data_IF_557683911683
#
_entry.id   IF_557683911683
#
_cell.length_a   1.000
_cell.length_b   1.000
_cell.length_c   1.000
_cell.angle_alpha   90.00
_cell.angle_beta   90.00
_cell.angle_gamma   90.00
#
_symmetry.space_group_name_H-M   'P 1'
#
loop_
_entity.id
_entity.type
_entity.pdbx_description
1 polymer ?
#
# COMPACT_ATOMS: atom_id res chain seq x y z
N UNK A 1 7.54 17.16 14.63
CA UNK A 1 6.65 16.47 13.78
C UNK A 1 5.34 15.76 14.15
N UNK A 2 4.09 16.23 14.13
CA UNK A 2 2.62 15.27 14.70
C UNK A 2 3.05 14.44 13.56
N UNK A 3 2.00 13.30 14.43
CA UNK A 3 1.70 12.17 13.45
C UNK A 3 0.99 12.24 12.39
N UNK A 4 -0.11 12.91 12.33
CA UNK A 4 -1.27 13.33 11.19
C UNK A 4 0.03 14.14 9.78
N UNK A 5 0.92 14.85 9.97
CA UNK A 5 1.94 15.26 9.00
C UNK A 5 2.79 14.26 8.72
N UNK A 6 3.52 13.24 9.77
CA UNK A 6 4.31 11.85 9.23
C UNK A 6 3.16 11.11 8.36
N UNK A 7 2.14 11.19 8.67
CA UNK A 7 0.70 10.06 7.63
C UNK A 7 0.41 10.65 6.24
N UNK A 8 0.58 12.23 6.58
CA UNK A 8 0.63 13.02 4.80
C UNK A 8 1.76 12.93 4.09
N UNK A 9 2.85 13.24 4.68
CA UNK A 9 4.19 13.25 3.78
C UNK A 9 4.21 11.63 3.58
N UNK A 10 4.30 10.68 4.34
CA UNK A 10 4.16 9.33 3.76
C UNK A 10 3.33 8.57 2.55
N UNK A 11 2.40 9.59 2.52
CA UNK A 11 1.43 8.98 1.61
C UNK A 11 1.37 9.78 0.57
N UNK A 12 2.07 10.98 0.56
CA UNK A 12 2.48 11.47 -0.57
C UNK A 12 3.91 11.04 -1.46
N UNK A 13 4.97 10.75 -0.18
CA UNK A 13 5.96 10.02 -0.78
C UNK A 13 5.92 8.63 -1.53
N UNK A 14 4.93 8.10 -1.23
CA UNK A 14 4.80 6.71 -1.33
C UNK A 14 3.83 6.98 -3.27
N UNK A 15 3.36 8.25 -3.41
CA UNK A 15 2.50 8.43 -4.37
C UNK A 15 3.24 8.97 -5.80
N UNK A 16 4.39 9.65 -4.99
CA UNK A 16 5.07 9.93 -5.63
C UNK A 16 6.37 8.79 -6.48
N UNK A 17 6.60 8.12 -5.79
CA UNK A 17 7.58 7.11 -6.05
C UNK A 17 6.99 6.24 -6.91
N UNK A 18 5.74 5.75 -6.75
CA UNK A 18 4.93 4.93 -7.75
C UNK A 18 4.20 6.05 -8.98
N UNK A 19 4.31 7.01 -9.27
CA UNK A 19 4.63 8.03 -10.44
C UNK A 19 5.82 7.78 -11.14
N UNK A 20 6.97 8.23 -10.06
CA UNK A 20 8.32 7.33 -10.78
C UNK A 20 8.51 6.59 -11.35
N UNK A 21 8.01 5.22 -10.77
CA UNK A 21 8.11 4.38 -11.28
C UNK A 21 6.76 2.97 -11.05
N UNK A 22 5.99 3.10 -11.54
CA UNK A 22 4.66 2.18 -11.56
C UNK A 22 5.34 0.85 -11.00
N UNK A 23 6.11 0.51 -11.54
CA UNK A 23 6.62 -0.78 -10.80
C UNK A 23 7.16 -1.34 -9.37
N UNK A 24 6.84 -0.20 -8.48
CA UNK A 24 7.18 -0.48 -7.14
C UNK A 24 6.39 -1.47 -6.35
N UNK A 25 7.34 -2.20 -6.03
CA UNK A 25 6.72 -3.73 -5.36
C UNK A 25 5.91 -3.05 -4.26
N UNK A 26 4.85 -4.00 -3.68
CA UNK A 26 4.41 -3.53 -2.16
C UNK A 26 4.08 -5.40 -1.93
N UNK A 27 4.98 -6.28 -2.19
CA UNK A 27 4.57 -7.39 -1.83
C UNK A 27 6.18 -8.40 -2.26
N UNK A 28 6.63 -8.81 -1.44
CA UNK A 28 8.22 -10.17 -2.02
C UNK A 28 7.36 -11.27 -0.82
N UNK A 29 8.05 -12.03 -1.50
CA UNK A 29 7.81 -13.16 -1.01
C UNK A 29 8.84 -13.59 0.52
N UNK A 30 10.15 -13.17 0.30
CA UNK A 30 10.83 -13.59 1.06
C UNK A 30 11.29 -12.11 1.84
N UNK A 31 12.10 -12.12 2.63
CA UNK A 31 12.81 -11.25 3.42
C UNK A 31 13.87 -10.79 2.68
N UNK A 32 14.91 -11.52 2.31
CA UNK A 32 15.76 -11.60 1.26
C UNK A 32 15.35 -10.15 0.05
N UNK A 33 14.59 -10.84 -0.26
CA UNK A 33 14.18 -9.58 -1.91
C UNK A 33 13.43 -8.43 -1.12
N UNK A 34 13.23 -8.00 -0.08
CA UNK A 34 12.64 -6.72 0.69
C UNK A 34 13.97 -5.84 0.49
N UNK A 35 15.30 -6.10 0.76
CA UNK A 35 16.38 -5.32 -0.10
C UNK A 35 16.04 -4.51 -1.56
N UNK A 36 16.23 -5.42 -1.96
CA UNK A 36 15.94 -5.04 -3.49
C UNK A 36 14.59 -4.51 -4.00
N UNK A 37 13.85 -4.50 -3.27
CA UNK A 37 12.41 -4.04 -4.03
C UNK A 37 11.24 -2.87 -2.72
N UNK A 38 12.17 -2.74 -1.54
CA UNK A 38 11.74 -1.75 -1.22
C UNK A 38 11.81 -0.19 -1.34
N UNK A 39 12.66 0.36 -2.39
CA UNK A 39 12.74 1.50 -2.96
C UNK A 39 12.74 1.67 -4.30
N UNK A 40 13.02 2.35 -5.26
CA UNK A 40 13.26 2.43 -6.07
C UNK A 40 14.58 2.60 -7.06
N UNK A 41 15.32 3.35 -6.08
CA UNK A 41 16.92 3.41 -6.88
C UNK A 41 17.78 2.42 -6.06
N UNK A 42 18.50 1.25 -6.92
CA UNK A 42 19.28 0.23 -7.22
C UNK A 42 19.84 -0.25 -5.47
N UNK A 43 20.17 -1.03 -5.78
CA UNK A 43 21.35 -2.12 -5.69
C UNK A 43 22.49 -1.72 -4.21
N UNK A 44 23.00 -0.49 -4.40
CA UNK A 44 24.38 -0.25 -3.46
C UNK A 44 24.67 0.95 -2.52
N UNK A 45 22.88 0.81 -1.98
CA UNK A 45 23.13 1.61 -0.75
C UNK A 45 22.72 0.78 0.50
N UNK A 46 23.76 0.64 1.71
CA UNK A 46 23.46 -0.52 2.80
C UNK A 46 22.03 0.06 3.17
N UNK A 47 21.10 -0.88 2.86
CA UNK A 47 19.63 -1.37 3.30
C UNK A 47 19.91 -2.23 4.98
N UNK A 48 19.82 -1.24 6.15
CA UNK A 48 19.26 -1.74 6.84
C UNK A 48 18.00 -2.70 7.05
N UNK A 49 18.08 -3.78 7.56
CA UNK A 49 16.64 -4.53 7.74
C UNK A 49 16.57 -4.78 9.62
N UNK A 50 15.67 -4.09 10.24
CA UNK A 50 15.15 -4.62 11.62
C UNK A 50 13.92 -5.02 12.30
N UNK A 51 13.62 -4.92 13.15
CA UNK A 51 12.39 -5.30 14.20
C UNK A 51 11.69 -4.12 13.91
N UNK A 52 10.52 -4.05 13.77
CA UNK A 52 9.65 -3.06 14.45
C UNK A 52 9.04 -3.19 15.65
N UNK A 53 9.99 -1.91 16.19
CA UNK A 53 10.01 -2.31 17.62
C UNK A 53 10.46 -3.33 18.41
N UNK A 54 9.25 -4.33 19.51
CA UNK A 54 9.51 -5.47 19.84
C UNK A 54 8.83 -6.67 18.95
N UNK A 55 8.14 -6.64 17.96
CA UNK A 55 8.52 -7.63 17.10
C UNK A 55 9.41 -8.47 16.53
N UNK A 56 8.79 -9.62 16.19
CA UNK A 56 9.81 -10.67 15.71
C UNK A 56 9.75 -10.56 14.03
N UNK A 57 10.71 -10.67 13.55
CA UNK A 57 11.25 -10.43 12.12
C UNK A 57 10.73 -11.18 11.48
N UNK A 58 9.92 -12.78 11.80
CA UNK A 58 9.41 -13.12 10.98
C UNK A 58 7.46 -13.16 10.48
N UNK A 59 7.45 -11.60 11.45
CA UNK A 59 5.94 -10.80 11.02
C UNK A 59 6.29 -9.72 11.13
N UNK A 60 6.91 -8.67 11.25
CA UNK A 60 7.43 -7.23 11.47
C UNK A 60 8.25 -7.09 10.96
N UNK A 61 8.81 -5.98 9.83
CA UNK A 61 10.27 -5.96 9.39
C UNK A 61 10.07 -4.07 8.63
N UNK A 62 10.95 -3.44 9.96
CA UNK A 62 11.44 -2.31 9.09
C UNK A 62 13.06 -2.28 7.98
N UNK A 63 12.90 -1.56 6.28
CA UNK A 63 13.72 -1.29 6.43
C UNK A 63 13.65 0.22 6.05
N UNK A 64 15.23 0.22 6.16
CA UNK A 64 15.05 1.57 6.51
C UNK A 64 16.73 2.27 5.65
N UNK A 65 16.88 2.50 4.94
CA UNK A 65 18.16 3.54 4.15
C UNK A 65 18.57 5.44 4.68
N UNK A 66 19.98 5.78 4.84
CA UNK A 66 19.98 7.12 5.20
C UNK A 66 19.41 8.31 4.93
N UNK A 67 18.81 9.30 4.79
CA UNK A 67 18.13 10.16 4.09
C UNK A 67 16.62 10.54 4.95
N UNK A 68 15.92 11.05 3.90
CA UNK A 68 14.79 11.43 4.07
C UNK A 68 13.94 10.00 4.65
N UNK A 69 13.48 9.66 6.06
CA UNK A 69 11.93 8.49 6.32
C UNK A 69 11.00 8.59 5.60
N UNK A 70 10.96 9.28 4.82
CA UNK A 70 9.79 9.33 3.83
C UNK A 70 9.81 8.12 2.89
N UNK A 71 10.71 8.68 1.84
CA UNK A 71 11.37 7.41 0.99
C UNK A 71 11.73 6.88 1.22
N UNK A 72 12.73 6.60 2.41
CA UNK A 72 14.00 5.86 2.59
C UNK A 72 13.80 5.23 3.73
N UNK A 73 12.46 5.11 4.01
CA UNK A 73 11.91 4.23 5.46
C UNK A 73 10.52 3.08 5.14
N UNK A 74 10.84 2.25 5.26
CA UNK A 74 8.76 1.75 5.13
C UNK A 74 8.79 0.36 6.49
N UNK A 75 7.61 -0.09 6.31
CA UNK A 75 7.19 -1.33 7.46
C UNK A 75 6.51 -2.22 6.35
N UNK A 76 7.09 -3.56 6.74
CA UNK A 76 6.47 -4.46 5.85
C UNK A 76 6.10 -5.70 7.15
N UNK A 77 4.83 -6.52 6.55
CA UNK A 77 4.20 -7.33 7.86
C UNK A 77 3.71 -8.52 7.05
N UNK A 78 3.88 -9.70 7.36
CA UNK A 78 3.59 -10.79 7.18
C UNK A 78 1.98 -11.18 6.55
N UNK A 79 1.82 -11.65 5.83
CA UNK A 79 0.31 -11.31 4.93
C UNK A 79 -0.94 -12.31 5.97
N UNK A 80 -0.14 -13.05 6.72
CA UNK A 80 -0.89 -14.00 7.89
C UNK A 80 -0.99 -13.20 9.23
N UNK A 81 0.01 -11.95 9.75
CA UNK A 81 -0.01 -11.43 11.01
C UNK A 81 -1.26 -10.33 11.45
N UNK A 82 -1.59 -10.09 12.19
CA UNK A 82 -3.01 -9.67 12.86
C UNK A 82 -2.35 -8.74 13.61
N UNK A 83 -1.15 -8.38 13.84
CA UNK A 83 -0.76 -7.49 14.94
C UNK A 83 0.20 -6.20 13.89
N UNK A 84 -0.14 -5.69 13.26
CA UNK A 84 0.11 -4.42 12.03
C UNK A 84 0.03 -3.60 12.11
N UNK A 85 -1.16 -2.87 12.90
CA UNK A 85 -0.90 -1.37 13.72
C UNK A 85 -0.47 -1.44 14.54
N UNK A 86 0.59 -2.41 15.73
CA UNK A 86 1.43 -2.14 16.69
C UNK A 86 2.13 -2.99 15.75
N UNK A 87 2.73 -2.73 14.32
CA UNK A 87 3.84 -2.77 13.74
C UNK A 87 4.22 -1.17 13.13
N UNK A 88 3.29 -1.04 12.56
CA UNK A 88 3.39 0.23 11.99
C UNK A 88 3.40 1.47 13.22
N UNK A 89 3.04 1.40 14.49
CA UNK A 89 3.14 2.35 15.38
C UNK A 89 4.55 2.16 15.79
N UNK A 90 4.95 0.87 15.86
CA UNK A 90 6.69 0.50 16.36
C UNK A 90 7.61 1.52 15.43
N UNK A 91 7.20 1.10 14.31
CA UNK A 91 7.92 2.03 13.05
C UNK A 91 7.81 3.20 13.42
N UNK A 92 6.51 3.73 13.68
CA UNK A 92 6.72 4.98 13.74
C UNK A 92 7.50 5.62 14.79
N UNK A 93 6.92 5.25 16.13
CA UNK A 93 8.46 4.83 16.95
C UNK A 93 9.80 4.96 17.05
N UNK A 94 9.58 3.55 15.63
CA UNK A 94 11.34 3.67 15.71
C UNK A 94 12.21 4.67 14.48
N UNK A 95 11.57 5.18 13.56
CA UNK A 95 11.81 6.14 12.74
C UNK A 95 11.73 7.66 12.85
N UNK A 96 10.44 8.05 13.12
CA UNK A 96 9.93 9.29 13.48
C UNK A 96 10.69 9.66 14.70
N UNK A 97 10.69 8.83 15.77
CA UNK A 97 10.99 8.95 17.05
C UNK A 97 9.36 9.54 18.04
N UNK A 98 8.57 9.03 17.45
CA UNK A 98 7.02 9.71 17.83
C UNK A 98 6.54 8.42 18.49
N UNK A 99 6.25 8.26 19.56
CA UNK A 99 5.42 7.46 20.75
C UNK A 99 4.02 7.73 20.63
N UNK A 100 3.34 7.59 19.62
CA UNK A 100 2.24 7.65 19.38
C UNK A 100 1.18 6.14 19.84
N UNK A 101 0.07 6.15 20.19
CA UNK A 101 -1.09 5.45 20.33
C UNK A 101 -2.08 5.38 19.61
N UNK A 102 -3.00 3.67 19.43
CA UNK A 102 -3.93 3.48 18.70
C UNK A 102 -5.03 4.78 18.57
N UNK A 103 -5.21 5.68 19.35
CA UNK A 103 -5.78 6.40 20.01
C UNK A 103 -5.86 7.64 18.74
N UNK A 104 -3.98 8.00 18.77
CA UNK A 104 -4.20 9.06 17.48
C UNK A 104 -4.19 8.87 16.49
N UNK A 105 -4.23 7.68 16.08
CA UNK A 105 -4.57 7.33 14.55
C UNK A 105 -5.81 7.36 14.51
N UNK A 106 -6.81 8.62 15.12
CA UNK A 106 -8.05 8.94 14.99
C UNK A 106 -8.39 9.52 13.02
N UNK A 107 -9.34 9.01 12.49
CA UNK A 107 -9.35 9.01 11.29
C UNK A 107 -9.02 8.08 10.46
N UNK A 108 -7.60 7.05 10.30
CA UNK A 108 -7.18 6.34 9.33
C UNK A 108 -6.65 4.79 10.20
N UNK A 109 -6.99 3.72 9.41
CA UNK A 109 -6.71 2.53 9.69
C UNK A 109 -5.23 2.12 9.05
N UNK A 110 -4.48 1.07 9.51
CA UNK A 110 -3.35 0.85 9.09
C UNK A 110 -3.72 -0.83 8.02
N UNK A 111 -3.27 -0.41 6.84
CA UNK A 111 -4.01 -1.30 6.38
C UNK A 111 -3.09 -1.56 5.02
N UNK A 112 -3.41 -3.14 4.56
CA UNK A 112 -2.40 -3.86 3.60
C UNK A 112 -1.86 -3.03 2.21
N UNK A 113 -0.76 -2.63 1.75
CA UNK A 113 -1.06 -2.05 0.31
C UNK A 113 -1.08 -3.03 -1.17
N UNK A 114 -1.72 -3.99 -0.65
CA UNK A 114 -1.77 -5.55 -1.17
C UNK A 114 -3.73 -5.95 -0.69
N UNK A 115 -4.02 -6.54 -1.38
CA UNK A 115 -4.97 -7.54 -0.46
C UNK A 115 -4.38 -8.44 0.04
N UNK A 116 -4.62 -9.09 0.80
CA UNK A 116 -4.03 -10.09 1.24
C UNK A 116 -4.51 -11.77 0.89
N UNK A 117 -5.48 -11.69 -0.12
CA UNK A 117 -6.35 -12.58 -0.33
C UNK A 117 -5.19 -12.81 -1.71
N UNK A 118 -4.36 -12.36 -2.12
CA UNK A 118 -3.84 -12.37 -2.92
C UNK A 118 -2.28 -12.22 -2.74
N UNK A 119 -1.99 -13.19 -1.58
CA UNK A 119 -0.69 -13.62 -0.87
C UNK A 119 -1.17 -15.08 -1.00
N UNK A 120 -1.08 -16.68 -1.41
CA UNK A 120 -1.48 -17.29 -1.14
C UNK A 120 -0.60 -18.26 0.38
N UNK A 121 -1.42 -18.77 0.97
CA UNK A 121 -0.62 -19.37 2.25
C UNK A 121 -0.15 -18.56 3.04
N UNK A 122 -0.18 -17.00 3.04
CA UNK A 122 -0.04 -15.97 3.88
C UNK A 122 1.73 -15.91 4.04
N UNK A 123 2.54 -16.23 3.93
CA UNK A 123 3.49 -16.89 3.48
C UNK A 123 4.76 -15.00 3.25
N UNK A 124 4.04 -14.37 2.13
CA UNK A 124 4.81 -13.07 1.85
C UNK A 124 4.75 -12.07 2.69
N UNK A 125 5.51 -10.69 2.69
CA UNK A 125 5.10 -10.27 3.27
C UNK A 125 4.56 -8.79 2.56
N UNK A 126 4.01 -8.23 3.10
CA UNK A 126 3.10 -6.52 2.11
C UNK A 126 3.74 -5.05 2.98
N UNK A 127 3.52 -4.98 2.37
CA UNK A 127 4.02 -2.87 2.77
C UNK A 127 2.35 -2.92 3.16
N UNK A 128 2.93 -1.69 4.67
CA UNK A 128 1.53 -1.44 5.37
C UNK A 128 1.80 -0.37 5.63
N UNK A 129 0.33 0.65 5.67
CA UNK A 129 0.54 2.04 5.28
C UNK A 129 -0.67 2.67 6.42
N UNK A 130 -0.86 3.76 6.79
CA UNK A 130 -1.82 4.45 7.58
C UNK A 130 -2.85 4.85 6.03
N UNK A 131 -4.32 4.62 6.38
CA UNK A 131 -5.08 5.08 4.96
C UNK A 131 -6.37 5.85 5.97
N UNK A 132 -6.61 6.60 4.96
CA UNK A 132 -8.49 7.39 5.54
C UNK A 132 -9.01 6.47 6.09
N UNK A 133 -9.81 6.49 7.13
CA UNK A 133 -10.47 5.19 7.70
C UNK A 133 -11.98 5.03 6.37
N UNK A 134 -12.56 6.32 6.18
CA UNK A 134 -13.42 6.40 5.07
C UNK A 134 -13.24 6.01 3.74
N UNK A 135 -12.29 6.48 3.65
CA UNK A 135 -11.83 5.70 1.59
C UNK A 135 -11.62 4.32 2.34
N UNK A 136 -11.01 3.85 3.24
CA UNK A 136 -10.41 2.34 3.07
C UNK A 136 -11.27 1.48 3.07
N UNK A 137 -12.59 2.00 3.94
CA UNK A 137 -13.87 1.21 4.09
C UNK A 137 -14.64 1.76 2.38
N UNK A 138 -15.01 2.56 1.98
CA UNK A 138 -15.72 2.58 0.69
C UNK A 138 -15.12 1.78 -0.25
N UNK A 139 -13.13 1.46 -0.34
CA UNK A 139 -12.99 1.02 -1.25
C UNK A 139 -13.11 -0.45 -1.16
N UNK A 140 -13.06 -0.99 0.14
CA UNK A 140 -13.24 -2.85 0.96
C UNK A 140 -14.37 -3.17 0.78
N UNK A 141 -15.55 -2.03 0.64
CA UNK A 141 -16.75 -2.68 0.44
C UNK A 141 -17.34 -2.81 -1.20
N UNK A 142 -16.19 -2.38 -2.59
CA UNK A 142 -16.18 -2.73 -3.45
C UNK A 142 -15.57 -4.10 -3.85
N UNK A 143 -14.41 -4.39 -3.33
CA UNK A 143 -13.70 -5.67 -3.38
C UNK A 143 -14.46 -6.73 -2.60
N UNK A 144 -14.96 -6.84 -1.59
CA UNK A 144 -15.61 -7.94 -0.40
C UNK A 144 -15.62 -9.30 -1.54
N UNK A 145 -17.04 -8.93 -2.47
CA UNK A 145 -17.72 -10.24 -3.07
C UNK A 145 -16.52 -10.60 -3.59
N UNK A 146 -15.25 -10.11 -4.71
CA UNK A 146 -14.31 -10.47 -5.57
C UNK A 146 -13.32 -11.54 -4.70
N UNK A 147 -12.56 -10.98 -2.91
CA UNK A 147 -11.83 -11.37 -2.70
C UNK A 147 -12.62 -12.76 -2.13
N UNK A 148 -13.73 -12.83 -1.96
CA UNK A 148 -14.57 -14.11 -1.71
C UNK A 148 -14.44 -15.43 -2.91
N UNK A 149 -13.87 -14.98 -3.82
CA UNK A 149 -13.89 -15.71 -5.53
C UNK A 149 -12.91 -16.68 -5.74
N UNK A 150 -12.43 -17.57 -5.30
CA UNK A 150 -11.68 -18.81 -5.53
C UNK A 150 -10.80 -18.53 -7.14
N UNK A 151 -11.40 -17.95 -8.10
CA UNK A 151 -10.46 -17.13 -9.28
C UNK A 151 -10.04 -16.18 -9.04
N UNK A 152 -10.37 -15.27 -8.04
CA UNK A 152 -9.34 -13.95 -7.59
C UNK A 152 -7.90 -14.03 -7.79
N UNK A 153 -7.90 -15.86 -6.88
CA UNK A 153 -6.98 -15.62 -5.84
C UNK A 153 -6.31 -16.61 -7.43
N UNK A 154 -6.26 -17.17 -8.49
CA UNK A 154 -5.84 -17.45 -9.49
C UNK A 154 -4.92 -16.32 -10.47
N UNK A 155 -4.51 -15.37 -9.75
CA UNK A 155 -4.03 -14.41 -10.36
C UNK A 155 -1.85 -14.48 -9.80
N UNK A 156 -1.88 -15.91 -9.22
CA UNK A 156 -1.16 -16.16 -8.57
C UNK A 156 0.56 -15.90 -9.02
N UNK A 157 0.70 -16.14 -10.92
CA UNK A 157 1.96 -16.41 -11.24
C UNK A 157 2.37 -14.93 -11.45
N UNK A 158 2.15 -14.08 -10.75
CA UNK A 158 3.14 -12.97 -10.84
C UNK A 158 3.79 -13.19 -10.00
N UNK A 159 5.41 -12.68 -10.23
CA UNK A 159 6.70 -12.53 -9.55
C UNK A 159 6.15 -11.21 -9.22
N UNK A 160 6.56 -10.89 -7.43
CA UNK A 160 6.15 -9.58 -7.44
C UNK A 160 4.76 -8.87 -7.60
N UNK A 161 4.11 -8.02 -6.40
CA UNK A 161 3.08 -7.40 -6.40
C UNK A 161 3.07 -5.41 -6.63
N UNK A 162 2.75 -5.46 -7.52
CA UNK A 162 3.05 -3.83 -8.00
C UNK A 162 1.74 -2.87 -7.12
N UNK A 163 2.44 -1.36 -6.74
CA UNK A 163 1.13 -0.78 -6.57
C UNK A 163 0.16 -0.54 -7.34
N UNK A 164 -1.10 -0.46 -7.19
CA UNK A 164 -2.12 -0.57 -8.26
C UNK A 164 -3.09 1.00 -7.87
N UNK A 165 -3.71 1.09 -9.31
CA UNK A 165 -4.86 2.75 -9.30
C UNK A 165 -5.35 2.62 -7.89
N UNK A 166 -6.10 1.56 -7.71
CA UNK A 166 -6.72 2.04 -6.39
C UNK A 166 -5.68 1.89 -5.29
N UNK A 167 -4.68 1.57 -4.77
CA UNK A 167 -4.08 1.97 -3.73
C UNK A 167 -3.76 3.10 -3.78
N UNK A 168 -2.79 3.73 -5.11
CA UNK A 168 -2.40 5.09 -5.34
C UNK A 168 -4.07 5.98 -4.68
N UNK A 169 -4.86 5.68 -5.49
CA UNK A 169 -6.42 6.59 -4.99
C UNK A 169 -6.29 6.40 -3.73
N UNK A 170 -6.07 5.38 -2.92
CA UNK A 170 -6.64 5.62 -1.42
C UNK A 170 -5.76 5.74 -0.44
N UNK A 171 -4.27 6.06 -1.38
CA UNK A 171 -3.52 6.86 -0.89
C UNK A 171 -3.41 8.27 -0.93
N UNK A 172 -4.23 8.75 -2.03
CA UNK A 172 -4.23 10.32 -1.92
C UNK A 172 -5.98 10.41 -1.55
N UNK A 173 -6.31 9.57 -0.55
CA UNK A 173 -7.78 9.98 -0.18
C UNK A 173 -8.77 10.37 -1.34
N UNK A 174 -8.97 9.54 -2.10
CA UNK A 174 -9.63 9.17 -3.08
C UNK A 174 -10.98 8.35 -3.12
N UNK A 175 -12.02 8.88 -2.95
CA UNK A 175 -12.94 7.81 -3.08
C UNK A 175 -13.25 7.07 -4.30
N UNK A 176 -13.48 5.50 -4.53
CA UNK A 176 -14.06 4.80 -5.28
C UNK A 176 -15.44 5.18 -5.86
N UNK A 177 -15.00 4.89 -6.95
CA UNK A 177 -16.24 4.96 -8.25
C UNK A 177 -17.78 4.45 -7.87
N UNK A 178 -18.84 4.27 -8.11
CA UNK A 178 -19.86 3.10 -7.94
C UNK A 178 -19.82 1.50 -8.07
N UNK A 179 -19.42 1.75 -9.19
CA UNK A 179 -19.26 1.00 -10.12
C UNK A 179 -18.25 1.14 -11.44
N UNK A 180 -17.91 -0.08 -12.35
CA UNK A 180 -17.77 -0.06 -13.92
C UNK A 180 -18.29 0.60 -14.68
N UNK A 181 -20.06 1.16 -14.38
CA UNK A 181 -20.52 2.12 -15.06
C UNK A 181 -20.51 3.43 -14.69
N UNK A 182 -19.79 3.91 -13.43
CA UNK A 182 -20.20 4.87 -13.06
C UNK A 182 -19.23 5.90 -14.04
N UNK A 183 -19.16 6.50 -14.67
CA UNK A 183 -18.64 7.62 -15.77
C UNK A 183 -18.29 8.49 -14.94
N UNK A 184 -18.74 9.61 -13.90
CA UNK A 184 -18.72 10.19 -13.26
C UNK A 184 -18.11 9.98 -12.46
N UNK A 185 -18.15 9.17 -11.64
CA UNK A 185 -16.73 8.46 -10.52
C UNK A 185 -15.42 8.14 -11.53
N UNK A 186 -15.31 7.27 -12.38
CA UNK A 186 -14.40 7.31 -13.14
C UNK A 186 -13.30 8.17 -13.86
N UNK A 187 -14.09 9.52 -14.58
CA UNK A 187 -13.88 10.53 -14.58
C UNK A 187 -13.35 11.40 -13.73
N UNK A 188 -13.78 11.98 -12.84
CA UNK A 188 -13.41 12.17 -11.06
C UNK A 188 -11.86 11.81 -11.30
N UNK A 189 -11.69 10.10 -11.06
CA UNK A 189 -10.28 9.72 -10.79
C UNK A 189 -9.18 9.79 -12.12
N UNK A 190 -9.77 10.02 -12.98
CA UNK A 190 -8.83 9.92 -14.50
C UNK A 190 -8.54 11.87 -14.18
N UNK A 191 -9.18 12.92 -14.00
CA UNK A 191 -8.90 13.90 -13.80
C UNK A 191 -8.08 14.36 -12.81
N UNK A 192 -8.16 13.10 -11.57
CA UNK A 192 -7.50 13.34 -10.85
C UNK A 192 -5.82 12.86 -11.03
N UNK A 193 -5.73 11.72 -11.96
CA UNK A 193 -4.19 11.41 -12.38
C UNK A 193 -3.92 11.86 -13.44
N UNK A 194 -4.57 12.90 -14.01
CA UNK A 194 -4.02 13.39 -14.81
C UNK A 194 -3.31 15.01 -14.39
N UNK A 195 -4.29 15.28 -13.38
CA UNK A 195 -3.74 16.89 -12.81
C UNK A 195 -2.21 16.43 -11.86
N UNK A 196 -1.91 15.16 -12.07
CA UNK A 196 -1.35 14.82 -11.27
C UNK A 196 0.12 14.28 -12.07
N UNK A 197 0.17 14.70 -13.25
CA UNK A 197 1.15 14.08 -14.21
C UNK A 197 1.08 13.21 -15.00
N UNK A 198 -0.19 12.21 -14.50
CA UNK A 198 0.24 10.63 -15.07
C UNK A 198 -0.55 10.44 -16.13
N UNK A 199 -1.07 11.76 -17.53
CA UNK A 199 -1.88 11.69 -18.63
C UNK A 199 -1.74 10.82 -19.32
N UNK A 200 0.17 10.11 -19.45
CA UNK A 200 0.79 9.31 -20.42
C UNK A 200 0.32 7.88 -20.34
N UNK A 201 0.06 7.92 -18.83
CA UNK A 201 -0.35 6.42 -18.20
C UNK A 201 -1.59 6.09 -18.17
N UNK A 202 -2.60 6.03 -19.35
CA UNK A 202 -3.87 6.31 -19.50
C UNK A 202 -4.54 5.72 -18.10
N UNK A 203 -4.88 6.52 -17.52
CA UNK A 203 -5.10 6.52 -15.93
C UNK A 203 -6.81 5.70 -16.27
N UNK A 204 -7.78 6.25 -17.41
CA UNK A 204 -8.94 5.36 -18.00
C UNK A 204 -8.75 4.03 -17.78
N UNK A 205 -7.87 3.23 -18.65
CA UNK A 205 -7.75 2.07 -18.69
C UNK A 205 -7.72 1.48 -17.48
N UNK A 206 -6.76 1.72 -17.02
CA UNK A 206 -6.21 1.16 -15.88
C UNK A 206 -6.93 0.97 -15.04
N UNK A 207 -7.67 1.60 -14.91
CA UNK A 207 -9.22 1.90 -13.96
C UNK A 207 -10.22 1.66 -14.31
N UNK A 208 -10.38 1.07 -15.31
CA UNK A 208 -12.12 0.52 -15.90
C UNK A 208 -10.96 -1.10 -15.74
N UNK A 209 -10.16 -1.46 -15.75
CA UNK A 209 -9.78 -2.94 -16.08
C UNK A 209 -9.65 -3.58 -14.77
N UNK A 210 -9.36 -2.01 -13.72
CA UNK A 210 -9.21 -2.86 -12.31
C UNK A 210 -10.60 -3.22 -12.04
N UNK A 211 -12.09 -1.97 -12.16
CA UNK A 211 -13.20 -2.01 -11.92
C UNK A 211 -13.86 -3.65 -13.02
N UNK A 212 -13.38 -3.88 -13.60
CA UNK A 212 -14.14 -4.73 -14.41
C UNK A 212 -13.79 -6.28 -13.94
N UNK A 213 -12.00 -6.46 -13.23
CA UNK A 213 -12.21 -7.26 -12.70
C UNK A 213 -12.47 -7.31 -11.43
N UNK A 214 -12.95 -6.80 -10.89
CA UNK A 214 -13.43 -6.31 -9.30
C UNK A 214 -14.83 -7.03 -9.32
N UNK A 215 -16.02 -6.25 -11.06
CA UNK A 215 -17.08 -6.48 -10.91
C UNK A 215 -17.62 -8.09 -11.57
N UNK A 216 -16.37 -8.46 -12.47
CA UNK A 216 -16.83 -9.89 -13.07
C UNK A 216 -16.95 -10.87 -11.92
N UNK A 217 -16.48 -10.72 -10.71
CA UNK A 217 -16.99 -11.63 -9.69
C UNK A 217 -18.17 -11.31 -8.29
N UNK A 218 -19.10 -10.45 -8.99
CA UNK A 218 -20.17 -9.85 -8.26
C UNK A 218 -21.34 -10.08 -8.19
#
# INVERSE_FOLDING_TARGET
>A
MPLHAVISQRRIALFEAWKADSFQQVQVENIEDLRRHAFLDDLDLEVETEKSGRRSLKNAIVVRRDGNPDTNASVWVRASYSGYQKAWLGFVKQVYKIDAKPADLAGYNIDHLLNRARSPGGAGFIRIEAINDQVNQAWGRMFEKAASNPEFYANQERYGRKLSWLIAAKLMGQMPPRGPSDQQGINRLVSFFNSQGMAQDNPREGLTNMLEFAYRFR
#
